data_IF_420785349920
#
_entry.id   IF_420785349920
#
_cell.length_a   1.000
_cell.length_b   1.000
_cell.length_c   1.000
_cell.angle_alpha   90.00
_cell.angle_beta   90.00
_cell.angle_gamma   90.00
#
_symmetry.space_group_name_H-M   'P 1'
#
loop_
_entity.id
_entity.type
_entity.pdbx_description
1 polymer ?
2 non-polymer ?
3 non-polymer ?
4 water ?
#
# COMPACT_ATOMS: atom_id res chain seq x y z
N UNK A 20 -10.45 -1.31 9.97
CA UNK A 20 -9.65 -1.78 8.78
C UNK A 20 -9.90 -3.29 8.34
N UNK A 21 -11.14 -3.75 8.43
CA UNK A 21 -11.44 -5.09 8.06
C UNK A 21 -12.00 -5.20 6.65
N UNK A 22 -12.58 -4.18 6.02
CA UNK A 22 -12.98 -4.31 4.64
C UNK A 22 -12.28 -3.35 3.63
N UNK A 23 -12.27 -3.76 2.38
CA UNK A 23 -11.75 -3.00 1.30
C UNK A 23 -12.76 -2.43 0.33
N UNK A 24 -12.68 -1.11 0.09
CA UNK A 24 -13.55 -0.43 -0.87
C UNK A 24 -12.75 0.12 -2.02
N UNK A 25 -13.41 0.36 -3.17
CA UNK A 25 -12.79 1.06 -4.27
C UNK A 25 -12.41 2.45 -3.76
N UNK A 26 -11.13 2.81 -3.89
CA UNK A 26 -10.66 4.10 -3.48
C UNK A 26 -11.37 5.27 -4.24
N UNK A 27 -11.78 5.02 -5.47
CA UNK A 27 -12.31 6.09 -6.31
C UNK A 27 -13.78 6.43 -6.04
N UNK A 28 -14.57 5.45 -5.60
CA UNK A 28 -15.99 5.68 -5.41
C UNK A 28 -16.58 5.07 -4.16
N UNK A 29 -15.89 4.15 -3.47
CA UNK A 29 -16.47 3.54 -2.29
C UNK A 29 -17.17 2.24 -2.40
N UNK A 30 -17.30 1.74 -3.62
CA UNK A 30 -17.90 0.43 -3.82
C UNK A 30 -17.19 -0.64 -2.96
N UNK A 31 -17.98 -1.50 -2.31
CA UNK A 31 -17.47 -2.59 -1.48
C UNK A 31 -16.81 -3.65 -2.35
N UNK A 32 -15.58 -4.09 -2.03
CA UNK A 32 -14.88 -4.96 -2.95
C UNK A 32 -14.47 -6.30 -2.30
N UNK A 33 -13.78 -6.24 -1.16
CA UNK A 33 -13.34 -7.44 -0.51
C UNK A 33 -13.15 -7.17 0.96
N UNK A 34 -12.57 -8.15 1.66
CA UNK A 34 -12.40 -8.12 3.09
C UNK A 34 -11.01 -8.62 3.45
N UNK A 35 -10.48 -8.14 4.57
CA UNK A 35 -9.20 -8.65 5.06
C UNK A 35 -9.23 -10.16 5.31
N UNK A 36 -10.36 -10.67 5.83
CA UNK A 36 -10.53 -12.08 6.04
C UNK A 36 -10.41 -12.92 4.79
N UNK A 37 -10.62 -12.32 3.61
CA UNK A 37 -10.57 -13.01 2.35
C UNK A 37 -9.20 -12.94 1.70
N UNK A 38 -8.21 -12.37 2.38
CA UNK A 38 -6.84 -12.37 1.85
C UNK A 38 -6.35 -13.81 1.72
N UNK A 39 -5.57 -14.06 0.67
CA UNK A 39 -5.15 -15.41 0.28
C UNK A 39 -3.65 -15.51 0.25
N UNK A 40 -3.06 -16.22 1.21
CA UNK A 40 -1.58 -16.42 1.11
C UNK A 40 -1.08 -17.20 -0.17
N UNK A 41 -0.86 -16.56 -1.33
CA UNK A 41 -0.37 -17.24 -2.59
C UNK A 41 1.15 -17.37 -2.60
N UNK A 42 1.65 -18.60 -2.66
CA UNK A 42 3.09 -18.86 -2.64
C UNK A 42 3.79 -18.27 -1.43
N UNK A 43 3.10 -18.29 -0.28
CA UNK A 43 3.68 -17.83 0.97
C UNK A 43 3.28 -16.43 1.41
N UNK A 44 2.76 -15.59 0.51
CA UNK A 44 2.45 -14.20 0.88
C UNK A 44 1.28 -13.67 0.08
N UNK A 45 0.44 -12.86 0.72
CA UNK A 45 -0.73 -12.33 0.02
C UNK A 45 -0.31 -11.15 -0.88
N UNK A 46 0.93 -10.64 -0.71
CA UNK A 46 1.50 -9.53 -1.49
C UNK A 46 2.57 -9.92 -2.52
N UNK A 47 2.36 -9.49 -3.77
CA UNK A 47 3.33 -9.69 -4.86
C UNK A 47 3.56 -8.38 -5.57
N UNK A 48 4.81 -8.03 -5.80
CA UNK A 48 5.14 -6.82 -6.49
C UNK A 48 5.65 -7.19 -7.89
N UNK A 49 4.89 -6.79 -8.91
CA UNK A 49 5.05 -7.23 -10.29
C UNK A 49 5.00 -6.07 -11.33
N UNK A 50 5.54 -6.32 -12.52
CA UNK A 50 5.54 -5.36 -13.62
C UNK A 50 4.84 -5.90 -14.83
N UNK A 51 4.14 -5.03 -15.54
CA UNK A 51 3.59 -5.41 -16.83
C UNK A 51 4.55 -5.07 -17.95
N UNK A 52 4.26 -5.51 -19.19
CA UNK A 52 5.18 -5.20 -20.27
C UNK A 52 5.35 -3.72 -20.58
N UNK A 53 4.37 -2.88 -20.23
CA UNK A 53 4.51 -1.42 -20.30
C UNK A 53 5.31 -0.78 -19.14
N UNK A 54 5.89 -1.63 -18.27
CA UNK A 54 6.82 -1.25 -17.22
C UNK A 54 6.16 -0.64 -15.99
N UNK A 55 4.86 -0.69 -15.92
CA UNK A 55 4.13 -0.29 -14.70
C UNK A 55 4.29 -1.33 -13.60
N UNK A 56 4.48 -0.82 -12.40
CA UNK A 56 4.69 -1.63 -11.21
C UNK A 56 3.38 -1.68 -10.50
N UNK A 57 3.03 -2.85 -9.97
CA UNK A 57 1.82 -3.03 -9.17
C UNK A 57 2.11 -3.82 -7.89
N UNK A 58 1.59 -3.33 -6.78
CA UNK A 58 1.61 -4.04 -5.53
C UNK A 58 0.26 -4.77 -5.48
N UNK A 59 0.32 -6.07 -5.75
CA UNK A 59 -0.86 -6.85 -5.93
C UNK A 59 -1.12 -7.62 -4.62
N UNK A 60 -2.33 -7.50 -4.10
CA UNK A 60 -2.79 -8.34 -2.97
C UNK A 60 -3.71 -9.46 -3.50
N UNK A 61 -3.45 -10.69 -3.09
CA UNK A 61 -4.29 -11.83 -3.55
C UNK A 61 -5.42 -12.06 -2.55
N UNK A 62 -6.63 -12.17 -3.10
CA UNK A 62 -7.87 -12.49 -2.35
C UNK A 62 -8.56 -13.73 -2.89
N UNK A 63 -9.12 -14.52 -1.98
CA UNK A 63 -9.85 -15.73 -2.36
C UNK A 63 -11.15 -15.32 -3.04
N UNK A 64 -11.64 -14.16 -2.67
CA UNK A 64 -12.98 -13.73 -2.97
C UNK A 64 -13.00 -12.20 -3.05
N UNK A 65 -13.87 -11.70 -3.91
CA UNK A 65 -14.14 -10.27 -4.02
C UNK A 65 -15.53 -10.15 -4.63
N UNK A 66 -16.12 -8.99 -4.52
CA UNK A 66 -17.43 -8.69 -5.05
C UNK A 66 -17.40 -7.27 -5.64
N UNK A 67 -18.49 -6.85 -6.28
CA UNK A 67 -18.62 -5.47 -6.77
C UNK A 67 -17.76 -5.10 -7.98
N UNK A 68 -17.18 -6.10 -8.63
CA UNK A 68 -16.28 -5.92 -9.78
C UNK A 68 -17.07 -6.18 -11.03
N UNK A 69 -16.48 -5.85 -12.16
CA UNK A 69 -17.04 -6.25 -13.44
C UNK A 69 -15.87 -6.81 -14.23
N UNK A 70 -16.00 -8.08 -14.68
CA UNK A 70 -14.90 -8.80 -15.37
C UNK A 70 -15.03 -8.66 -16.87
N UNK A 71 -14.00 -8.14 -17.51
CA UNK A 71 -14.13 -7.79 -18.91
C UNK A 71 -13.37 -8.79 -19.80
N UNK A 72 -14.06 -9.19 -20.86
CA UNK A 72 -13.56 -10.16 -21.82
C UNK A 72 -13.43 -11.57 -21.29
N UNK A 73 -12.80 -12.41 -22.09
CA UNK A 73 -12.50 -13.78 -21.72
C UNK A 73 -11.04 -13.89 -21.24
N UNK A 74 -10.75 -14.91 -20.43
CA UNK A 74 -9.40 -15.11 -19.89
C UNK A 74 -8.28 -15.24 -20.92
N UNK A 75 -7.10 -14.81 -20.52
CA UNK A 75 -5.87 -14.92 -21.26
C UNK A 75 -4.73 -15.43 -20.35
N UNK A 76 -3.96 -16.39 -20.83
CA UNK A 76 -2.65 -16.81 -20.26
C UNK A 76 -1.47 -15.85 -20.54
N UNK A 77 -1.61 -14.95 -21.50
CA UNK A 77 -0.44 -14.18 -21.94
C UNK A 77 0.18 -13.26 -20.85
N UNK A 78 1.49 -13.45 -20.61
CA UNK A 78 2.26 -12.70 -19.60
C UNK A 78 1.70 -12.87 -18.18
N UNK A 79 0.99 -13.96 -17.93
CA UNK A 79 0.37 -14.13 -16.62
C UNK A 79 1.45 -14.11 -15.58
N UNK A 80 1.21 -13.42 -14.48
CA UNK A 80 2.18 -13.37 -13.37
C UNK A 80 2.07 -14.59 -12.46
N UNK A 81 1.02 -15.41 -12.62
CA UNK A 81 0.85 -16.59 -11.78
C UNK A 81 0.70 -17.81 -12.66
N UNK A 82 1.69 -18.67 -12.54
CA UNK A 82 1.83 -19.86 -13.33
C UNK A 82 0.59 -20.73 -13.27
N UNK A 83 0.09 -21.09 -14.46
CA UNK A 83 -1.04 -21.98 -14.60
C UNK A 83 -2.35 -21.23 -14.58
N UNK A 84 -2.32 -19.91 -14.36
CA UNK A 84 -3.57 -19.15 -14.33
C UNK A 84 -3.69 -18.24 -15.51
N UNK A 85 -4.93 -18.09 -15.96
CA UNK A 85 -5.36 -17.15 -16.97
C UNK A 85 -6.07 -15.96 -16.32
N UNK A 86 -5.88 -14.74 -16.84
CA UNK A 86 -6.40 -13.56 -16.20
C UNK A 86 -7.48 -12.89 -17.02
N UNK A 87 -8.35 -12.23 -16.30
CA UNK A 87 -9.29 -11.30 -16.89
C UNK A 87 -9.25 -10.01 -16.10
N UNK A 88 -9.31 -8.90 -16.82
CA UNK A 88 -9.29 -7.58 -16.17
C UNK A 88 -10.54 -7.43 -15.32
N UNK A 89 -10.34 -6.91 -14.11
CA UNK A 89 -11.39 -6.65 -13.13
C UNK A 89 -11.52 -5.12 -12.88
N UNK A 90 -12.65 -4.56 -13.29
CA UNK A 90 -12.94 -3.17 -13.01
C UNK A 90 -13.88 -3.09 -11.81
N UNK A 91 -13.86 -1.95 -11.14
CA UNK A 91 -14.89 -1.61 -10.20
C UNK A 91 -16.15 -1.61 -10.99
N UNK A 92 -17.14 -2.39 -10.49
CA UNK A 92 -18.46 -2.46 -11.08
C UNK A 92 -19.26 -1.16 -11.10
N UNK A 93 -18.93 -0.26 -10.20
CA UNK A 93 -19.67 0.93 -10.04
C UNK A 93 -19.04 2.03 -10.90
N UNK A 94 -17.75 2.31 -10.73
CA UNK A 94 -17.13 3.46 -11.41
C UNK A 94 -16.20 3.11 -12.57
N UNK A 95 -15.95 1.84 -12.81
CA UNK A 95 -15.09 1.45 -13.93
C UNK A 95 -13.58 1.52 -13.65
N UNK A 96 -13.15 1.91 -12.46
CA UNK A 96 -11.72 1.98 -12.14
C UNK A 96 -11.04 0.58 -12.22
N UNK A 97 -9.83 0.54 -12.78
CA UNK A 97 -9.15 -0.75 -12.89
C UNK A 97 -8.60 -1.20 -11.56
N UNK A 98 -9.18 -2.24 -10.96
CA UNK A 98 -8.82 -2.63 -9.61
C UNK A 98 -7.88 -3.83 -9.55
N UNK A 99 -7.83 -4.62 -10.63
CA UNK A 99 -6.96 -5.78 -10.67
C UNK A 99 -7.37 -6.78 -11.73
N UNK A 100 -7.28 -8.04 -11.36
CA UNK A 100 -7.50 -9.17 -12.27
C UNK A 100 -8.15 -10.33 -11.53
N UNK A 101 -9.04 -11.03 -12.23
CA UNK A 101 -9.49 -12.35 -11.79
C UNK A 101 -8.65 -13.42 -12.52
N UNK A 102 -8.20 -14.41 -11.75
CA UNK A 102 -7.38 -15.49 -12.21
C UNK A 102 -8.21 -16.75 -12.19
N UNK A 103 -8.13 -17.53 -13.26
CA UNK A 103 -8.84 -18.82 -13.35
C UNK A 103 -8.05 -19.85 -14.13
N UNK A 104 -8.59 -21.07 -14.19
CA UNK A 104 -7.96 -22.13 -14.95
C UNK A 104 -6.82 -22.89 -14.27
N UNK A 105 -6.52 -22.55 -13.01
CA UNK A 105 -5.40 -23.14 -12.31
C UNK A 105 -5.87 -24.18 -11.31
N UNK A 106 -5.06 -24.38 -10.25
CA UNK A 106 -5.23 -25.51 -9.32
C UNK A 106 -4.96 -25.06 -7.87
N UNK A 107 -5.85 -25.34 -6.94
CA UNK A 107 -5.55 -25.10 -5.54
C UNK A 107 -5.05 -23.67 -5.21
N UNK A 108 -5.91 -22.66 -5.36
CA UNK A 108 -7.27 -22.76 -5.80
C UNK A 108 -7.42 -22.67 -7.31
N UNK A 109 -8.59 -23.03 -7.82
CA UNK A 109 -8.87 -22.89 -9.26
C UNK A 109 -8.88 -21.44 -9.70
N UNK A 110 -9.38 -20.55 -8.85
CA UNK A 110 -9.55 -19.18 -9.13
C UNK A 110 -9.18 -18.32 -7.90
N UNK A 111 -8.87 -17.06 -8.17
CA UNK A 111 -8.62 -16.03 -7.11
C UNK A 111 -8.54 -14.64 -7.75
N UNK A 112 -8.44 -13.61 -6.90
CA UNK A 112 -8.38 -12.26 -7.36
C UNK A 112 -7.05 -11.66 -6.97
N UNK A 113 -6.44 -10.96 -7.90
CA UNK A 113 -5.27 -10.17 -7.57
C UNK A 113 -5.67 -8.70 -7.71
N UNK A 114 -5.70 -7.98 -6.60
CA UNK A 114 -6.14 -6.61 -6.55
C UNK A 114 -4.98 -5.64 -6.27
N UNK A 115 -5.05 -4.46 -6.88
CA UNK A 115 -3.96 -3.45 -6.74
C UNK A 115 -4.16 -2.68 -5.45
N UNK A 116 -3.20 -2.84 -4.54
CA UNK A 116 -3.36 -2.36 -3.18
C UNK A 116 -3.69 -0.86 -3.12
N UNK A 117 -3.00 -0.02 -3.89
CA UNK A 117 -3.23 1.46 -3.78
C UNK A 117 -4.48 1.95 -4.51
N UNK A 118 -5.22 1.05 -5.12
CA UNK A 118 -6.54 1.39 -5.66
C UNK A 118 -7.74 1.06 -4.75
N UNK A 119 -7.44 0.53 -3.56
CA UNK A 119 -8.42 0.17 -2.54
C UNK A 119 -8.23 1.06 -1.31
N UNK A 120 -9.31 1.28 -0.59
CA UNK A 120 -9.27 1.94 0.71
C UNK A 120 -9.77 0.96 1.75
N UNK A 121 -9.02 0.85 2.86
CA UNK A 121 -9.34 -0.07 3.94
C UNK A 121 -10.02 0.65 5.08
N UNK A 122 -10.98 -0.02 5.72
CA UNK A 122 -11.74 0.63 6.79
C UNK A 122 -12.70 -0.30 7.52
N UNK A 123 -13.46 0.25 8.43
CA UNK A 123 -14.38 -0.63 9.19
C UNK A 123 -15.55 -1.28 8.36
N UNK A 124 -15.96 -2.47 8.80
CA UNK A 124 -17.03 -3.28 8.14
C UNK A 124 -18.40 -2.61 8.07
N UNK B 21 15.41 14.77 3.77
CA UNK B 21 14.32 15.75 3.58
C UNK B 21 13.33 15.72 4.74
N UNK B 22 12.54 16.79 4.85
CA UNK B 22 11.57 16.93 5.92
C UNK B 22 10.22 17.20 5.35
N UNK B 23 9.20 16.93 6.16
CA UNK B 23 7.83 17.17 5.83
C UNK B 23 7.32 18.32 6.68
N UNK B 24 6.76 19.32 6.03
CA UNK B 24 6.30 20.51 6.74
C UNK B 24 4.81 20.54 6.58
N UNK B 25 4.14 21.21 7.52
CA UNK B 25 2.72 21.50 7.36
C UNK B 25 2.56 22.36 6.14
N UNK B 26 1.68 21.95 5.23
CA UNK B 26 1.48 22.64 3.98
C UNK B 26 0.79 23.99 4.17
N UNK B 27 -0.05 24.12 5.20
CA UNK B 27 -0.76 25.40 5.46
C UNK B 27 0.21 26.46 6.03
N UNK B 28 1.10 26.09 6.95
CA UNK B 28 1.94 27.10 7.59
C UNK B 28 3.44 26.92 7.53
N UNK B 29 3.95 25.74 7.16
CA UNK B 29 5.39 25.61 6.96
C UNK B 29 6.13 25.01 8.16
N UNK B 30 5.45 24.84 9.29
CA UNK B 30 6.03 24.21 10.49
C UNK B 30 6.59 22.82 10.15
N UNK B 31 7.84 22.58 10.50
CA UNK B 31 8.44 21.24 10.38
C UNK B 31 7.71 20.22 11.26
N UNK B 32 7.32 19.09 10.67
CA UNK B 32 6.48 18.14 11.36
C UNK B 32 7.20 16.82 11.48
N UNK B 33 7.79 16.33 10.39
CA UNK B 33 8.45 15.03 10.44
C UNK B 33 9.58 14.95 9.43
N UNK B 34 10.18 13.78 9.33
CA UNK B 34 11.39 13.58 8.51
C UNK B 34 11.19 12.28 7.75
N UNK B 35 11.73 12.24 6.55
CA UNK B 35 11.63 11.05 5.74
C UNK B 35 12.38 9.88 6.40
N UNK B 36 13.48 10.15 7.12
CA UNK B 36 14.15 9.10 7.91
C UNK B 36 13.24 8.36 8.90
N UNK B 37 12.16 8.99 9.31
CA UNK B 37 11.20 8.45 10.29
C UNK B 37 10.01 7.71 9.72
N UNK B 38 9.99 7.51 8.40
CA UNK B 38 8.90 6.76 7.78
C UNK B 38 8.92 5.39 8.38
N UNK B 39 7.74 4.87 8.59
CA UNK B 39 7.56 3.60 9.29
C UNK B 39 6.68 2.67 8.47
N UNK B 40 7.22 1.51 8.01
CA UNK B 40 6.34 0.58 7.29
C UNK B 40 5.37 -0.27 8.15
N UNK B 41 4.34 0.34 8.74
CA UNK B 41 3.30 -0.43 9.48
C UNK B 41 2.60 -1.40 8.52
N UNK B 42 2.58 -2.68 8.87
CA UNK B 42 1.99 -3.71 8.01
C UNK B 42 2.75 -3.93 6.71
N UNK B 43 4.00 -3.50 6.67
CA UNK B 43 4.79 -3.59 5.46
C UNK B 43 4.63 -2.41 4.49
N UNK B 44 3.94 -1.33 4.84
CA UNK B 44 3.90 -0.15 3.93
C UNK B 44 3.80 1.11 4.73
N UNK B 45 4.48 2.18 4.33
CA UNK B 45 4.33 3.44 5.03
C UNK B 45 3.07 4.16 4.55
N UNK B 46 2.52 3.79 3.37
CA UNK B 46 1.26 4.38 2.87
C UNK B 46 0.05 3.49 3.14
N UNK B 47 -0.98 4.05 3.74
CA UNK B 47 -2.23 3.32 3.99
C UNK B 47 -3.35 4.20 3.47
N UNK B 48 -4.12 3.70 2.50
CA UNK B 48 -5.32 4.40 2.07
C UNK B 48 -6.47 3.80 2.92
N UNK B 49 -7.19 4.65 3.61
CA UNK B 49 -8.15 4.21 4.64
C UNK B 49 -9.41 5.01 4.55
N UNK B 50 -10.51 4.49 5.11
CA UNK B 50 -11.71 5.28 5.19
C UNK B 50 -12.27 5.20 6.62
N UNK B 51 -12.97 6.25 7.05
CA UNK B 51 -13.58 6.26 8.38
C UNK B 51 -15.04 5.89 8.34
N UNK B 52 -15.71 5.81 9.53
CA UNK B 52 -17.06 5.39 9.51
C UNK B 52 -18.04 6.37 8.82
N UNK B 53 -17.66 7.61 8.64
CA UNK B 53 -18.48 8.58 7.90
C UNK B 53 -18.17 8.48 6.37
N UNK B 54 -17.26 7.58 6.03
CA UNK B 54 -16.93 7.29 4.66
C UNK B 54 -15.94 8.23 3.98
N UNK B 55 -15.26 9.05 4.76
CA UNK B 55 -14.21 9.96 4.26
C UNK B 55 -12.95 9.17 4.00
N UNK B 56 -12.31 9.38 2.86
CA UNK B 56 -11.08 8.66 2.48
C UNK B 56 -9.83 9.48 2.71
N UNK B 57 -8.83 8.87 3.33
CA UNK B 57 -7.54 9.51 3.60
C UNK B 57 -6.42 8.67 3.10
N UNK B 58 -5.41 9.34 2.54
CA UNK B 58 -4.14 8.68 2.24
C UNK B 58 -3.11 9.02 3.36
N UNK B 59 -2.78 8.04 4.20
CA UNK B 59 -2.00 8.26 5.43
C UNK B 59 -0.59 7.70 5.28
N UNK B 60 0.42 8.50 5.68
CA UNK B 60 1.78 7.98 5.72
C UNK B 60 2.17 7.86 7.17
N UNK B 61 2.77 6.76 7.51
CA UNK B 61 3.18 6.48 8.91
C UNK B 61 4.58 6.93 9.19
N UNK B 62 4.75 7.60 10.33
CA UNK B 62 6.06 8.05 10.81
C UNK B 62 6.22 7.62 12.29
N UNK B 63 7.43 7.29 12.67
CA UNK B 63 7.72 6.83 14.00
C UNK B 63 7.64 7.97 15.04
N UNK B 64 8.00 9.18 14.63
CA UNK B 64 8.03 10.37 15.46
C UNK B 64 7.52 11.52 14.64
N UNK B 65 7.14 12.56 15.35
CA UNK B 65 6.83 13.84 14.77
C UNK B 65 7.08 14.91 15.82
N UNK B 66 7.02 16.15 15.36
CA UNK B 66 7.08 17.29 16.21
C UNK B 66 6.19 18.41 15.66
N UNK B 67 5.91 19.36 16.53
CA UNK B 67 5.21 20.58 16.13
C UNK B 67 3.72 20.38 16.05
N UNK B 68 3.23 19.21 16.44
CA UNK B 68 1.80 18.97 16.41
C UNK B 68 1.17 19.26 17.79
N UNK B 69 -0.15 19.29 17.82
CA UNK B 69 -0.91 19.38 19.06
C UNK B 69 -1.94 18.27 19.04
N UNK B 70 -1.86 17.40 20.04
CA UNK B 70 -2.78 16.27 20.09
C UNK B 70 -3.97 16.70 20.90
N UNK B 71 -5.14 16.34 20.41
CA UNK B 71 -6.38 16.84 21.03
C UNK B 71 -7.23 15.69 21.47
N UNK B 72 -7.71 15.75 22.70
CA UNK B 72 -8.65 14.74 23.19
C UNK B 72 -8.00 13.63 23.99
N UNK B 73 -8.83 12.78 24.54
CA UNK B 73 -8.36 11.56 25.14
C UNK B 73 -8.25 10.52 24.04
N UNK B 74 -7.28 9.60 24.17
CA UNK B 74 -7.16 8.53 23.19
C UNK B 74 -8.42 7.68 23.05
N UNK B 75 -8.75 7.23 21.85
CA UNK B 75 -9.91 6.37 21.61
C UNK B 75 -9.49 5.12 20.85
N UNK B 76 -10.03 3.98 21.23
CA UNK B 76 -9.81 2.73 20.47
C UNK B 76 -10.85 2.50 19.35
N UNK B 77 -11.86 3.37 19.26
CA UNK B 77 -12.98 3.16 18.32
C UNK B 77 -12.56 3.22 16.85
N UNK B 78 -12.76 2.11 16.14
CA UNK B 78 -12.55 2.06 14.70
C UNK B 78 -11.12 2.43 14.31
N UNK B 79 -10.15 2.16 15.18
CA UNK B 79 -8.77 2.41 14.85
C UNK B 79 -8.36 1.68 13.57
N UNK B 80 -7.61 2.38 12.72
CA UNK B 80 -7.10 1.80 11.50
C UNK B 80 -5.94 0.88 11.80
N UNK B 81 -5.40 0.91 13.01
CA UNK B 81 -4.30 0.07 13.38
C UNK B 81 -4.62 -0.71 14.64
N UNK B 82 -4.80 -2.00 14.47
CA UNK B 82 -5.22 -2.86 15.57
C UNK B 82 -4.23 -2.83 16.74
N UNK B 83 -4.76 -2.72 17.96
CA UNK B 83 -3.96 -2.67 19.17
C UNK B 83 -3.56 -1.25 19.53
N UNK B 84 -3.96 -0.26 18.74
CA UNK B 84 -3.60 1.11 18.98
C UNK B 84 -4.81 1.99 19.18
N UNK B 85 -4.71 2.92 20.11
CA UNK B 85 -5.69 3.99 20.28
C UNK B 85 -5.16 5.19 19.52
N UNK B 86 -6.06 6.02 19.04
CA UNK B 86 -5.74 7.24 18.29
C UNK B 86 -6.17 8.49 19.01
N UNK B 87 -5.44 9.54 18.68
CA UNK B 87 -5.72 10.88 19.08
C UNK B 87 -5.55 11.78 17.84
N UNK B 88 -6.47 12.70 17.62
CA UNK B 88 -6.37 13.71 16.55
C UNK B 88 -5.16 14.64 16.74
N UNK B 89 -4.39 14.83 15.68
CA UNK B 89 -3.17 15.68 15.63
C UNK B 89 -3.36 16.89 14.73
N UNK B 90 -3.37 18.07 15.34
CA UNK B 90 -3.39 19.33 14.61
C UNK B 90 -1.98 19.87 14.47
N UNK B 91 -1.75 20.65 13.43
CA UNK B 91 -0.58 21.46 13.41
C UNK B 91 -0.61 22.39 14.62
N UNK B 92 0.47 22.39 15.39
CA UNK B 92 0.48 23.14 16.65
C UNK B 92 0.58 24.62 16.40
N UNK B 93 0.91 24.99 15.17
CA UNK B 93 1.10 26.37 14.85
C UNK B 93 -0.15 27.01 14.21
N UNK B 94 -0.78 26.34 13.23
CA UNK B 94 -1.95 26.93 12.54
C UNK B 94 -3.25 26.19 12.74
N UNK B 95 -3.22 25.04 13.42
CA UNK B 95 -4.44 24.27 13.65
C UNK B 95 -4.88 23.30 12.55
N UNK B 96 -4.20 23.26 11.41
CA UNK B 96 -4.62 22.37 10.31
C UNK B 96 -4.66 20.92 10.79
N UNK B 97 -5.69 20.17 10.41
CA UNK B 97 -5.73 18.76 10.80
C UNK B 97 -4.72 17.94 10.01
N UNK B 98 -3.67 17.44 10.70
CA UNK B 98 -2.59 16.77 9.96
C UNK B 98 -2.60 15.26 10.01
N UNK B 99 -3.24 14.72 11.04
CA UNK B 99 -3.37 13.31 11.18
C UNK B 99 -3.82 12.87 12.57
N UNK B 100 -3.19 11.80 13.04
CA UNK B 100 -3.53 11.07 14.28
C UNK B 100 -2.22 10.52 14.86
N UNK B 101 -2.15 10.58 16.17
CA UNK B 101 -1.17 9.84 16.95
C UNK B 101 -1.76 8.54 17.42
N UNK B 102 -0.95 7.48 17.37
CA UNK B 102 -1.34 6.14 17.80
C UNK B 102 -0.52 5.72 18.98
N UNK B 103 -1.14 5.08 19.96
CA UNK B 103 -0.41 4.66 21.16
C UNK B 103 -0.98 3.35 21.69
N UNK B 104 -0.21 2.73 22.57
CA UNK B 104 -0.69 1.65 23.45
C UNK B 104 -0.41 0.30 22.84
N UNK B 105 0.18 0.30 21.66
CA UNK B 105 0.56 -0.95 21.05
C UNK B 105 1.84 -1.39 21.69
N UNK B 106 2.39 -2.45 21.12
CA UNK B 106 3.69 -2.93 21.45
C UNK B 106 4.51 -2.91 20.16
N UNK B 107 5.74 -2.44 20.21
CA UNK B 107 6.65 -2.43 19.04
C UNK B 107 6.02 -1.93 17.74
N UNK B 108 5.97 -0.61 17.52
CA UNK B 108 6.37 0.47 18.40
C UNK B 108 5.19 0.95 19.24
N UNK B 109 5.48 1.45 20.43
CA UNK B 109 4.42 1.81 21.33
C UNK B 109 3.68 3.03 20.83
N UNK B 110 4.38 3.90 20.10
CA UNK B 110 3.88 5.20 19.64
C UNK B 110 4.27 5.41 18.17
N UNK B 111 3.36 5.96 17.35
CA UNK B 111 3.65 6.39 15.98
C UNK B 111 2.55 7.34 15.50
N UNK B 112 2.80 8.02 14.40
CA UNK B 112 1.87 8.96 13.77
C UNK B 112 1.42 8.47 12.41
N UNK B 113 0.13 8.63 12.12
CA UNK B 113 -0.38 8.53 10.76
C UNK B 113 -0.74 9.91 10.27
N UNK B 114 0.00 10.43 9.28
CA UNK B 114 -0.18 11.82 8.86
C UNK B 114 -0.72 11.82 7.42
N UNK B 115 -1.51 12.85 7.10
CA UNK B 115 -2.21 12.93 5.83
C UNK B 115 -1.27 13.56 4.85
N UNK B 116 -0.84 12.74 3.89
CA UNK B 116 0.24 13.06 2.99
C UNK B 116 -0.09 14.31 2.23
N UNK B 117 -1.34 14.48 1.81
CA UNK B 117 -1.71 15.68 1.03
C UNK B 117 -1.67 16.97 1.84
N UNK B 118 -1.64 16.87 3.15
CA UNK B 118 -1.52 18.05 4.03
C UNK B 118 -0.10 18.39 4.46
N UNK B 119 0.88 17.74 3.84
CA UNK B 119 2.30 17.91 4.16
C UNK B 119 3.01 18.31 2.90
N UNK B 120 4.08 19.08 3.03
CA UNK B 120 4.96 19.44 1.93
C UNK B 120 6.38 18.91 2.22
N UNK B 121 6.93 18.10 1.32
CA UNK B 121 8.30 17.60 1.46
C UNK B 121 9.32 18.53 0.85
N UNK B 122 10.42 18.79 1.56
CA UNK B 122 11.48 19.60 1.00
C UNK B 122 12.77 19.43 1.78
N UNK B 123 13.83 20.14 1.38
CA UNK B 123 15.15 20.12 2.05
C UNK B 123 15.14 20.46 3.54
N UNK B 124 16.03 19.83 4.31
CA UNK B 124 16.24 20.14 5.76
C UNK B 124 16.25 21.62 6.12
N UNK C 19 5.17 -13.67 -17.34
CA UNK C 19 5.01 -12.36 -16.67
C UNK C 19 6.08 -12.10 -15.62
N UNK C 20 6.83 -13.14 -15.26
CA UNK C 20 7.90 -13.01 -14.25
C UNK C 20 9.19 -13.76 -14.65
N UNK C 21 10.00 -13.17 -15.53
CA UNK C 21 11.37 -13.66 -15.84
C UNK C 21 12.52 -12.74 -15.30
N UNK C 22 12.25 -11.42 -15.24
CA UNK C 22 13.23 -10.40 -14.82
C UNK C 22 13.03 -9.97 -13.35
N UNK C 23 14.13 -9.83 -12.61
CA UNK C 23 14.09 -9.32 -11.23
C UNK C 23 14.57 -7.85 -11.27
N UNK C 24 13.74 -6.95 -10.74
CA UNK C 24 14.05 -5.52 -10.70
C UNK C 24 14.01 -5.03 -9.27
N UNK C 25 14.71 -3.92 -9.00
CA UNK C 25 14.62 -3.30 -7.70
C UNK C 25 13.15 -2.93 -7.44
N UNK C 26 12.62 -3.37 -6.28
CA UNK C 26 11.22 -3.07 -5.92
C UNK C 26 10.98 -1.58 -5.75
N UNK C 27 12.00 -0.87 -5.30
CA UNK C 27 11.84 0.53 -4.96
C UNK C 27 11.87 1.45 -6.19
N UNK C 28 12.80 1.21 -7.13
CA UNK C 28 12.87 2.10 -8.30
C UNK C 28 12.73 1.40 -9.69
N UNK C 29 12.77 0.06 -9.75
CA UNK C 29 12.59 -0.66 -11.02
C UNK C 29 13.84 -0.97 -11.86
N UNK C 30 15.01 -0.59 -11.34
CA UNK C 30 16.30 -0.98 -11.93
C UNK C 30 16.34 -2.48 -12.26
N UNK C 31 16.79 -2.81 -13.48
CA UNK C 31 17.06 -4.21 -13.85
C UNK C 31 18.21 -4.76 -13.00
N UNK C 32 17.97 -5.93 -12.38
CA UNK C 32 19.01 -6.53 -11.53
C UNK C 32 19.45 -7.90 -12.02
N UNK C 33 18.51 -8.81 -12.31
CA UNK C 33 18.82 -10.21 -12.66
C UNK C 33 17.72 -10.89 -13.50
N UNK C 34 17.89 -12.17 -13.84
CA UNK C 34 16.85 -12.98 -14.56
C UNK C 34 16.97 -14.49 -14.29
N UNK C 64 24.78 -14.23 -12.40
CA UNK C 64 25.09 -12.86 -12.76
C UNK C 64 23.97 -11.96 -12.29
N UNK C 65 24.35 -10.80 -11.77
CA UNK C 65 23.45 -9.69 -11.52
C UNK C 65 24.09 -8.48 -12.21
N UNK C 66 23.35 -7.39 -12.26
CA UNK C 66 23.83 -6.12 -12.81
C UNK C 66 23.02 -5.03 -12.14
N UNK C 67 23.42 -3.77 -12.38
CA UNK C 67 22.70 -2.62 -11.82
C UNK C 67 22.93 -2.36 -10.33
N UNK C 68 23.78 -3.17 -9.67
CA UNK C 68 24.07 -3.04 -8.24
C UNK C 68 25.33 -2.21 -8.10
N UNK C 69 25.62 -1.80 -6.87
CA UNK C 69 26.82 -1.04 -6.51
C UNK C 69 27.41 -1.65 -5.22
N UNK C 70 28.53 -2.37 -5.35
CA UNK C 70 29.15 -3.11 -4.24
C UNK C 70 30.04 -2.22 -3.34
N UNK C 71 29.74 -2.24 -2.04
CA UNK C 71 30.33 -1.32 -1.08
C UNK C 71 31.69 -1.78 -0.65
N UNK C 89 25.93 -4.91 -1.68
CA UNK C 89 25.04 -4.95 -2.87
C UNK C 89 23.83 -3.98 -2.82
N UNK C 90 24.07 -2.69 -3.06
CA UNK C 90 23.00 -1.68 -3.15
C UNK C 90 22.53 -1.47 -4.59
N UNK C 91 21.23 -1.18 -4.77
CA UNK C 91 20.70 -0.72 -6.08
C UNK C 91 21.53 0.47 -6.52
N UNK C 92 22.16 0.35 -7.70
CA UNK C 92 23.01 1.41 -8.20
C UNK C 92 22.20 2.64 -8.60
N UNK C 93 20.89 2.47 -8.78
CA UNK C 93 20.00 3.59 -9.17
C UNK C 93 19.45 4.37 -7.97
N UNK C 94 18.91 3.67 -6.99
CA UNK C 94 18.30 4.37 -5.84
C UNK C 94 19.01 4.15 -4.50
N UNK C 95 20.00 3.27 -4.46
CA UNK C 95 20.76 3.02 -3.23
C UNK C 95 20.14 2.04 -2.24
N UNK C 96 18.98 1.47 -2.58
CA UNK C 96 18.31 0.46 -1.77
C UNK C 96 19.18 -0.78 -1.49
N UNK C 97 19.27 -1.17 -0.21
CA UNK C 97 20.03 -2.38 0.22
C UNK C 97 19.39 -3.70 -0.21
N UNK C 98 19.77 -4.19 -1.39
CA UNK C 98 19.16 -5.42 -2.00
C UNK C 98 19.79 -6.81 -1.63
N UNK C 99 20.96 -6.85 -0.97
CA UNK C 99 21.55 -8.13 -0.46
C UNK C 99 23.01 -8.38 -0.78
N UNK C 114 20.75 -12.09 -2.71
CA UNK C 114 19.79 -10.97 -2.65
C UNK C 114 18.58 -11.25 -1.76
N UNK C 115 17.93 -10.17 -1.33
CA UNK C 115 16.74 -10.26 -0.46
C UNK C 115 15.50 -10.14 -1.36
N UNK C 116 14.66 -11.16 -1.38
CA UNK C 116 13.55 -11.21 -2.36
C UNK C 116 12.41 -10.23 -2.08
N UNK C 117 12.26 -9.80 -0.82
CA UNK C 117 11.28 -8.76 -0.45
C UNK C 117 11.73 -7.32 -0.81
N UNK C 118 12.98 -7.19 -1.22
CA UNK C 118 13.44 -5.94 -1.83
C UNK C 118 13.38 -6.00 -3.37
N UNK C 119 12.92 -7.13 -3.94
CA UNK C 119 12.79 -7.29 -5.41
C UNK C 119 11.35 -7.40 -5.93
N UNK C 120 11.22 -7.19 -7.23
CA UNK C 120 9.98 -7.27 -7.98
C UNK C 120 10.16 -8.01 -9.33
N UNK C 121 9.06 -8.52 -9.90
CA UNK C 121 9.12 -9.47 -11.02
C UNK C 121 8.36 -9.02 -12.27
N UNK C 122 9.06 -9.07 -13.41
CA UNK C 122 8.45 -8.73 -14.70
C UNK C 122 8.86 -9.61 -15.88
N UNK C 123 8.26 -9.36 -17.06
CA UNK C 123 8.69 -10.04 -18.28
C UNK C 123 10.02 -9.49 -18.76
N UNK C 124 10.75 -10.32 -19.51
CA UNK C 124 11.95 -9.90 -20.23
C UNK C 124 11.59 -8.82 -21.25
#
# INVERSE_FOLDING_TARGET
>A
AMPLDAGGQNSTQMVLAPGASIFRCRQCGQTISRRDWLLPMGGDHEHVVFNPAGMIFRVWCFSLAQGLRLIGAPSGEFSWFKGYDWTIALCGQCGSHLGWHYEGGSQPQTFFGLIKDRLAEGPAD
>B
AMPLDAGGQNSTQMVLAPGASIFRCRQCGQTISRRDWLLPMGGDHEHVVFNPAGMIFRVWCFSLAQGLRLIGAPSGEFSWFKGYDWTIALCGQCGSHLGWHYEGGSQPQTFFGLIKDRLAEGPAD
>C
AMPLDAGGQNSTQMVLAPGASIFRCRQCGQTISRRDWLLPMGGDHEHVVFNPAGMIFRVWCFSLAQGLRLIGAPSGEFSWFKGYDWTIALCGQCGSHLGWHYEGGSQPQTFFGLIKDRLAEGPAD
#
